data_IF_116385144853
#
_entry.id   IF_116385144853
#
_cell.length_a   1.000
_cell.length_b   1.000
_cell.length_c   1.000
_cell.angle_alpha   90.00
_cell.angle_beta   90.00
_cell.angle_gamma   90.00
#
_symmetry.space_group_name_H-M   'P 1'
#
loop_
_entity.id
_entity.type
_entity.pdbx_description
1 polymer ?
#
# COMPACT_ATOMS: atom_id res chain seq x y z
N UNK A 1 -25.79 -1.50 14.22
CA UNK A 1 -25.39 -1.36 15.50
C UNK A 1 -24.47 -2.66 16.19
N UNK A 2 -23.77 -3.00 16.58
CA UNK A 2 -22.90 -4.43 16.86
C UNK A 2 -23.70 -5.13 17.84
N UNK A 3 -24.04 -4.50 18.86
CA UNK A 3 -25.43 -5.21 19.90
C UNK A 3 -26.17 -6.35 18.94
N UNK A 4 -27.19 -5.38 18.02
CA UNK A 4 -28.35 -6.44 16.79
C UNK A 4 -27.38 -7.42 16.43
N UNK A 5 -26.17 -7.24 15.49
CA UNK A 5 -25.64 -8.40 14.97
C UNK A 5 -25.11 -9.84 16.57
N UNK A 6 -24.57 -8.97 17.04
CA UNK A 6 -24.20 -10.26 18.06
C UNK A 6 -24.90 -11.74 18.16
N UNK A 7 -26.09 -11.56 18.34
CA UNK A 7 -26.75 -13.33 18.08
C UNK A 7 -26.94 -13.81 17.00
N UNK A 8 -26.32 -13.24 16.20
CA UNK A 8 -26.69 -13.98 14.56
C UNK A 8 -25.17 -14.32 14.15
N UNK A 9 -23.85 -13.39 15.02
CA UNK A 9 -22.53 -13.43 14.55
C UNK A 9 -21.55 -14.60 15.54
N UNK A 10 -21.46 -16.03 15.60
CA UNK A 10 -20.76 -17.21 16.19
C UNK A 10 -19.14 -16.28 15.61
N UNK A 11 -18.57 -15.90 16.45
CA UNK A 11 -16.52 -15.58 16.76
C UNK A 11 -15.71 -16.43 17.29
N UNK A 12 -15.20 -17.26 16.94
CA UNK A 12 -14.13 -17.99 17.87
C UNK A 12 -12.67 -17.54 17.25
N UNK A 13 -11.86 -16.16 18.61
CA UNK A 13 -10.78 -16.26 18.43
C UNK A 13 -9.62 -17.12 18.49
N UNK A 14 -8.95 -17.42 17.57
CA UNK A 14 -7.98 -18.41 17.47
C UNK A 14 -7.18 -18.98 18.51
N UNK A 15 -7.18 -17.65 19.96
CA UNK A 15 -6.73 -17.65 21.38
C UNK A 15 -7.82 -18.15 22.04
N UNK A 16 -8.43 -18.51 21.78
CA UNK A 16 -9.56 -19.25 22.58
C UNK A 16 -10.15 -20.77 22.23
N UNK A 17 -9.43 -21.46 20.69
CA UNK A 17 -9.71 -22.29 20.09
C UNK A 17 -8.68 -23.31 20.82
N UNK A 18 -9.47 -24.16 21.62
CA UNK A 18 -8.43 -25.59 22.23
C UNK A 18 -8.99 -26.96 21.42
N UNK A 19 -8.61 -28.19 21.67
CA UNK A 19 -8.30 -29.97 21.55
C UNK A 19 -9.54 -29.66 22.34
N UNK A 20 -9.92 -31.14 22.07
CA UNK A 20 -10.77 -32.16 22.85
C UNK A 20 -9.84 -32.35 24.63
N UNK A 21 -8.50 -32.66 24.43
CA UNK A 21 -7.85 -32.14 25.50
C UNK A 21 -7.67 -31.36 26.17
N UNK A 22 -8.24 -29.89 25.88
CA UNK A 22 -8.28 -28.80 26.41
C UNK A 22 -6.82 -27.58 26.27
N UNK A 23 -6.24 -28.33 25.26
CA UNK A 23 -4.91 -27.73 24.96
C UNK A 23 -4.76 -26.17 23.59
N UNK A 24 -4.67 -25.41 23.79
CA UNK A 24 -4.51 -24.29 22.55
C UNK A 24 -4.29 -24.72 21.39
N UNK A 25 -5.26 -24.76 20.36
CA UNK A 25 -4.81 -25.66 19.05
C UNK A 25 -4.53 -24.51 18.06
N UNK A 26 -3.79 -23.61 18.43
CA UNK A 26 -3.32 -22.23 17.98
C UNK A 26 -1.67 -21.88 18.92
N UNK A 27 -0.51 -21.42 18.41
CA UNK A 27 0.81 -21.11 19.36
C UNK A 27 0.08 -19.76 19.13
N UNK A 28 0.48 -19.28 20.41
CA UNK A 28 0.69 -17.64 20.36
C UNK A 28 0.93 -16.66 19.50
N UNK A 29 0.48 -15.56 18.88
CA UNK A 29 0.99 -14.97 18.02
C UNK A 29 1.73 -13.76 18.10
N UNK A 30 2.88 -13.54 18.53
CA UNK A 30 3.38 -12.71 18.81
C UNK A 30 3.73 -11.48 17.58
N UNK A 31 3.66 -10.31 17.90
CA UNK A 31 4.05 -9.13 16.73
C UNK A 31 5.13 -8.20 17.56
N UNK A 32 6.36 -8.37 17.03
CA UNK A 32 7.53 -7.14 16.86
C UNK A 32 7.44 -6.35 15.48
N UNK A 33 7.96 -5.01 15.81
CA UNK A 33 7.99 -4.18 15.04
C UNK A 33 9.63 -4.70 14.60
N UNK A 34 9.69 -4.26 13.28
CA UNK A 34 11.39 -4.04 13.03
C UNK A 34 11.29 -3.15 12.43
N UNK A 35 12.46 -2.34 12.75
CA UNK A 35 12.66 -0.82 11.65
C UNK A 35 14.04 -1.67 10.41
N UNK A 36 13.72 -1.46 9.25
CA UNK A 36 14.49 -0.97 8.36
C UNK A 36 15.13 -0.03 8.32
N UNK A 37 16.38 -0.11 8.24
CA UNK A 37 17.44 1.08 7.68
C UNK A 37 17.40 0.75 6.54
N UNK A 38 17.93 2.32 5.68
CA UNK A 38 18.61 2.58 4.79
C UNK A 38 20.17 2.41 4.53
N UNK A 39 20.48 1.72 3.71
CA UNK A 39 21.99 1.36 3.74
C UNK A 39 22.40 1.90 2.22
N UNK A 40 23.54 2.05 2.22
CA UNK A 40 24.24 2.78 0.96
C UNK A 40 24.05 2.73 -0.26
N UNK A 41 23.72 0.61 -0.48
CA UNK A 41 23.13 -0.03 -1.64
C UNK A 41 21.78 0.37 -1.59
N UNK A 42 21.03 0.91 -1.01
CA UNK A 42 19.38 1.02 -0.56
C UNK A 42 19.33 2.88 -1.76
N UNK A 43 20.28 3.45 -1.75
CA UNK A 43 20.14 4.67 -2.13
C UNK A 43 19.21 4.97 -3.23
N UNK A 44 19.07 4.09 -4.50
CA UNK A 44 18.02 4.48 -5.46
C UNK A 44 16.96 4.07 -4.52
N UNK A 45 16.74 3.03 -4.08
CA UNK A 45 14.98 2.98 -3.47
C UNK A 45 15.01 4.42 -2.22
N UNK A 46 15.84 4.60 -1.62
CA UNK A 46 15.19 5.81 -0.86
C UNK A 46 15.08 7.04 -1.83
N UNK A 47 15.86 7.00 -2.97
CA UNK A 47 15.76 8.34 -3.65
C UNK A 47 14.09 7.55 -4.53
N UNK A 48 14.18 7.21 -5.09
CA UNK A 48 12.38 6.70 -5.27
C UNK A 48 11.34 7.42 -3.86
N UNK A 49 11.55 6.80 -3.29
CA UNK A 49 10.68 6.98 -1.65
C UNK A 49 10.74 8.34 -1.39
N UNK A 50 11.54 8.91 -1.25
CA UNK A 50 11.48 10.65 -1.28
C UNK A 50 10.58 11.41 -2.50
N UNK A 51 10.99 10.91 -3.25
CA UNK A 51 10.90 11.59 -4.60
C UNK A 51 8.68 11.06 -4.99
N UNK A 52 8.12 9.91 -4.39
CA UNK A 52 6.50 9.57 -4.42
C UNK A 52 6.74 10.40 -3.11
N UNK A 53 7.30 10.44 -2.37
CA UNK A 53 7.05 11.19 -1.00
C UNK A 53 6.05 12.64 -0.88
N UNK A 54 7.35 13.24 -2.07
CA UNK A 54 7.23 14.84 -2.77
C UNK A 54 6.26 14.73 -3.18
N UNK A 55 5.70 13.99 -3.96
CA UNK A 55 4.89 13.96 -4.91
C UNK A 55 3.38 14.02 -4.38
N UNK A 56 2.76 12.80 -3.64
CA UNK A 56 2.14 12.69 -2.83
C UNK A 56 1.69 13.90 -1.58
N UNK A 57 2.89 14.64 -1.49
CA UNK A 57 2.71 15.50 -0.62
C UNK A 57 1.88 16.89 -1.45
N UNK A 58 2.47 17.31 -2.93
CA UNK A 58 2.00 18.09 -4.20
C UNK A 58 0.59 17.78 -4.24
N UNK A 59 0.21 16.64 -4.46
CA UNK A 59 -0.73 16.39 -5.30
C UNK A 59 -1.94 15.85 -3.65
N UNK A 60 -1.68 15.70 -2.45
CA UNK A 60 -2.59 15.94 -1.66
C UNK A 60 -3.20 17.93 -1.42
N UNK A 61 -1.56 18.05 -1.26
CA UNK A 61 -2.58 19.75 -1.14
C UNK A 61 -3.15 20.16 -2.08
N UNK A 62 -3.04 20.04 -3.48
CA UNK A 62 -3.62 20.18 -4.52
C UNK A 62 -5.29 19.96 -4.19
N UNK A 63 -5.45 18.51 -4.29
CA UNK A 63 -6.67 17.95 -3.93
C UNK A 63 -7.25 18.85 -2.43
N UNK A 64 -6.86 18.89 -1.66
CA UNK A 64 -7.24 19.60 -0.66
C UNK A 64 -7.93 20.83 -0.85
N UNK A 65 -6.96 21.49 -1.67
CA UNK A 65 -7.32 22.71 -2.00
C UNK A 65 -8.65 23.08 -2.99
N UNK A 66 -8.64 21.83 -3.85
CA UNK A 66 -10.16 21.66 -5.11
C UNK A 66 -11.03 21.08 -4.40
N UNK A 67 -11.01 20.21 -3.07
CA UNK A 67 -12.04 19.50 -2.60
C UNK A 67 -11.95 18.48 -3.23
N UNK A 68 -11.39 18.07 -4.06
CA UNK A 68 -11.00 16.11 -4.60
C UNK A 68 -10.74 15.42 -3.18
N UNK A 69 -11.58 14.67 -2.58
CA UNK A 69 -11.15 13.88 -2.00
C UNK A 69 -10.58 12.22 -2.14
N UNK A 70 -10.84 12.15 -3.92
CA UNK A 70 -10.50 10.98 -4.28
C UNK A 70 -9.12 10.79 -4.46
N UNK A 71 -8.49 12.08 -5.08
CA UNK A 71 -7.12 12.24 -5.23
C UNK A 71 -6.71 12.72 -3.89
N UNK A 72 -6.97 12.84 -3.24
CA UNK A 72 -6.43 12.70 -1.58
C UNK A 72 -6.39 11.26 -1.42
N UNK A 73 -7.57 10.55 -1.50
CA UNK A 73 -6.87 8.83 -1.31
C UNK A 73 -5.92 8.44 -1.84
N UNK A 74 -5.80 8.90 -3.38
CA UNK A 74 -4.85 8.23 -4.35
C UNK A 74 -3.36 8.44 -3.60
N UNK A 75 -3.38 9.34 -3.18
CA UNK A 75 -1.83 10.09 -2.82
C UNK A 75 -1.69 9.55 -0.90
N UNK A 76 -2.38 9.06 -0.60
CA UNK A 76 -2.65 8.19 0.56
C UNK A 76 -2.03 6.90 0.21
N UNK A 77 -2.77 6.12 -1.04
CA UNK A 77 -2.52 4.90 -1.03
C UNK A 77 -0.43 4.98 -1.93
N UNK A 78 -0.48 6.00 -2.40
CA UNK A 78 0.82 5.93 -3.18
C UNK A 78 1.85 5.88 -2.29
N UNK A 79 1.79 6.72 -1.41
CA UNK A 79 2.66 6.42 -0.30
C UNK A 79 3.02 5.22 0.48
N UNK A 80 1.74 4.33 0.64
CA UNK A 80 1.45 2.93 1.27
C UNK A 80 2.33 1.94 0.65
N UNK A 81 2.19 2.00 -1.08
CA UNK A 81 2.44 1.53 -1.85
C UNK A 81 3.78 1.19 -2.03
N UNK A 82 5.00 2.77 -1.73
CA UNK A 82 6.13 3.08 -2.20
C UNK A 82 6.74 2.46 -0.62
N UNK A 83 6.08 2.53 0.32
CA UNK A 83 6.59 2.08 1.95
C UNK A 83 6.59 0.52 1.46
N UNK A 84 5.56 -0.43 0.69
CA UNK A 84 5.40 -1.66 0.09
C UNK A 84 6.60 -2.40 -0.76
N UNK A 85 6.92 -2.20 -2.07
CA UNK A 85 7.99 -2.35 -2.39
C UNK A 85 8.19 -1.70 -3.65
N UNK A 86 9.15 -1.72 -4.35
CA UNK A 86 9.65 -0.98 -5.62
C UNK A 86 8.46 -1.32 -6.65
N UNK A 87 8.32 -2.46 -6.88
CA UNK A 87 7.46 -2.99 -7.96
C UNK A 87 5.79 -3.01 -7.61
N UNK A 88 5.19 -2.74 -6.31
CA UNK A 88 4.19 -2.17 -6.05
C UNK A 88 3.70 -0.88 -6.89
N UNK A 89 4.65 0.30 -6.44
CA UNK A 89 4.31 1.34 -6.73
C UNK A 89 5.03 1.74 -8.40
N UNK A 90 5.54 0.91 -8.72
CA UNK A 90 5.81 0.80 -10.27
C UNK A 90 4.56 0.49 -11.32
N UNK A 91 4.17 -0.54 -11.02
CA UNK A 91 2.84 -0.95 -11.00
C UNK A 91 1.79 0.01 -11.36
N UNK A 92 1.65 0.68 -10.12
CA UNK A 92 0.66 1.74 -9.94
C UNK A 92 0.68 3.29 -10.50
N UNK A 93 1.81 3.24 -10.86
CA UNK A 93 3.01 4.39 -11.35
C UNK A 93 2.14 3.99 -12.89
N UNK A 94 2.55 2.89 -13.66
CA UNK A 94 1.95 2.53 -14.67
C UNK A 94 0.45 2.30 -15.11
N UNK A 95 -0.46 1.53 -14.08
CA UNK A 95 -1.96 2.06 -14.06
C UNK A 95 -2.06 3.77 -14.30
N UNK A 96 -1.39 4.30 -13.18
CA UNK A 96 -1.98 5.92 -13.70
C UNK A 96 -1.20 6.53 -14.43
N UNK A 97 -0.07 6.28 -15.55
CA UNK A 97 0.02 7.05 -16.61
C UNK A 97 -0.75 6.26 -17.90
N UNK A 98 -1.15 5.39 -17.91
CA UNK A 98 -2.38 4.56 -18.83
C UNK A 98 -4.10 5.56 -18.86
N UNK A 99 -4.13 6.16 -17.30
CA UNK A 99 -5.46 7.30 -17.31
C UNK A 99 -5.29 8.63 -17.80
N UNK A 100 -3.61 9.16 -16.82
CA UNK A 100 -3.45 10.40 -17.55
C UNK A 100 -3.16 10.61 -19.53
N UNK A 101 -3.04 9.30 -20.00
CA UNK A 101 -2.50 9.21 -21.62
C UNK A 101 -4.64 9.22 -21.93
N UNK A 102 -5.65 9.05 -21.57
CA UNK A 102 -6.32 8.47 -22.08
C UNK A 102 -7.43 9.68 -21.73
N UNK A 103 -8.02 10.00 -23.17
CA UNK A 103 -8.99 11.84 -23.30
C UNK A 103 -9.87 11.35 -22.05
N UNK A 104 -10.45 12.62 -21.57
CA UNK A 104 -11.32 12.59 -20.14
C UNK A 104 -12.80 12.17 -20.45
N UNK A 105 -12.83 11.22 -21.05
CA UNK A 105 -14.52 11.00 -21.17
C UNK A 105 -14.69 9.85 -19.53
N UNK A 106 -13.77 9.43 -18.99
CA UNK A 106 -14.08 8.55 -17.82
C UNK A 106 -13.81 9.87 -16.60
N UNK A 107 -13.45 11.04 -16.34
CA UNK A 107 -13.46 11.61 -14.94
C UNK A 107 -14.70 12.14 -15.14
N UNK A 108 -16.12 11.73 -15.33
CA UNK A 108 -17.03 12.43 -15.06
C UNK A 108 -17.92 11.29 -14.15
N UNK A 109 -17.25 9.94 -14.44
CA UNK A 109 -17.97 9.15 -13.28
C UNK A 109 -17.83 9.68 -11.46
N UNK A 110 -16.34 10.23 -11.35
CA UNK A 110 -15.97 10.17 -10.18
C UNK A 110 -17.05 11.19 -9.42
N UNK A 111 -17.63 12.75 -9.92
CA UNK A 111 -18.79 13.71 -9.67
C UNK A 111 -19.58 12.74 -9.08
N UNK A 112 -20.24 11.86 -9.21
CA UNK A 112 -21.10 11.06 -9.29
C UNK A 112 -21.21 9.85 -7.79
N UNK A 113 -20.24 9.70 -7.85
CA UNK A 113 -19.74 8.98 -6.66
C UNK A 113 -19.83 9.41 -5.17
N UNK A 114 -21.14 8.68 -4.83
CA UNK A 114 -21.52 9.63 -2.87
C UNK A 114 -20.17 9.34 -1.71
N UNK A 115 -20.34 9.76 -0.84
CA UNK A 115 -19.29 8.99 0.31
C UNK A 115 -19.92 7.81 0.83
N UNK A 116 -20.94 7.73 0.68
CA UNK A 116 -22.23 6.48 1.36
C UNK A 116 -21.11 4.81 0.09
N UNK A 117 -21.49 5.60 -1.08
CA UNK A 117 -20.96 4.62 -2.25
C UNK A 117 -19.61 3.94 -2.34
N UNK A 118 -18.78 5.10 -1.81
CA UNK A 118 -17.18 4.78 -2.14
C UNK A 118 -16.84 4.16 -0.63
N UNK A 119 -17.55 4.26 0.61
CA UNK A 119 -17.22 3.50 1.63
C UNK A 119 -17.95 1.64 1.53
N UNK A 120 -19.25 1.60 0.45
CA UNK A 120 -19.60 0.50 0.53
C UNK A 120 -18.64 -0.04 -0.76
N UNK A 121 -17.59 0.47 -1.19
CA UNK A 121 -16.58 -0.12 -2.71
C UNK A 121 -15.35 -1.46 -1.62
N UNK A 122 -15.62 -2.51 -2.18
CA UNK A 122 -13.76 -2.94 -1.78
C UNK A 122 -12.65 -2.50 -1.54
N UNK A 123 -11.60 -2.90 -1.00
CA UNK A 123 -10.53 -2.21 -1.27
C UNK A 123 -9.69 -1.93 -2.71
N UNK A 124 -10.40 -3.51 -3.46
CA UNK A 124 -9.53 -3.15 -5.14
C UNK A 124 -10.04 -2.18 -6.05
N UNK A 125 -11.63 -2.43 -5.61
CA UNK A 125 -12.36 -1.54 -6.38
C UNK A 125 -12.30 0.11 -6.05
N UNK A 126 -11.58 0.29 -4.90
CA UNK A 126 -11.50 1.80 -4.42
C UNK A 126 -10.32 2.12 -4.87
N UNK A 127 -9.19 1.44 -5.31
CA UNK A 127 -8.14 1.52 -5.73
C UNK A 127 -8.06 2.30 -6.85
N UNK A 128 -8.67 1.17 -8.15
CA UNK A 128 -9.23 1.22 -9.29
C UNK A 128 -10.16 2.44 -9.71
N UNK A 129 -10.79 2.46 -8.85
CA UNK A 129 -11.70 3.75 -8.99
C UNK A 129 -10.69 5.38 -8.82
N UNK A 130 -9.57 5.40 -7.60
CA UNK A 130 -8.76 6.28 -7.61
C UNK A 130 -7.77 6.44 -8.66
N UNK A 131 -7.51 5.67 -8.91
CA UNK A 131 -6.30 6.05 -10.06
C UNK A 131 -7.19 6.42 -11.50
N UNK A 132 -8.48 6.50 -11.76
CA UNK A 132 -9.27 7.20 -12.59
C UNK A 132 -9.60 8.47 -11.97
N UNK A 133 -9.15 8.89 -11.23
CA UNK A 133 -9.36 10.57 -10.91
C UNK A 133 -9.11 11.24 -12.15
N UNK A 134 -9.78 12.54 -12.22
CA UNK A 134 -8.91 13.41 -12.73
C UNK A 134 -7.36 14.12 -12.10
N UNK A 135 -6.44 14.03 -12.89
CA UNK A 135 -5.37 14.40 -13.02
C UNK A 135 -5.40 15.97 -12.55
N UNK A 136 -4.04 15.96 -11.69
CA UNK A 136 -3.32 17.83 -11.21
C UNK A 136 -2.27 18.30 -12.45
N UNK A 137 -2.71 19.22 -12.27
CA UNK A 137 -1.99 20.19 -13.10
C UNK A 137 -0.51 19.61 -13.10
N UNK A 138 0.34 19.14 -14.24
CA UNK A 138 1.55 18.74 -14.57
C UNK A 138 1.85 17.37 -14.08
N UNK A 139 0.91 16.44 -13.62
CA UNK A 139 0.78 15.02 -12.94
C UNK A 139 1.83 14.22 -13.61
N UNK A 140 0.82 14.26 -14.95
CA UNK A 140 1.42 13.25 -15.99
C UNK A 140 3.18 13.18 -16.29
N UNK A 141 3.73 14.62 -16.30
CA UNK A 141 5.59 14.50 -16.43
C UNK A 141 5.77 14.23 -14.95
N UNK A 142 5.34 14.50 -13.83
CA UNK A 142 5.33 14.19 -12.12
C UNK A 142 5.50 12.18 -12.66
N UNK A 143 4.37 12.19 -12.63
CA UNK A 143 4.38 10.11 -12.84
C UNK A 143 5.36 9.49 -14.01
N UNK A 144 5.17 10.25 -15.39
CA UNK A 144 5.98 9.72 -16.10
C UNK A 144 7.79 10.14 -15.40
N UNK A 145 8.29 10.39 -14.96
CA UNK A 145 9.55 11.08 -14.16
C UNK A 145 9.78 9.68 -12.74
N UNK A 146 8.89 9.36 -12.18
CA UNK A 146 8.85 8.45 -11.06
C UNK A 146 8.53 7.12 -11.94
N UNK A 147 8.08 6.73 -12.23
CA UNK A 147 7.87 5.84 -13.34
C UNK A 147 9.50 5.24 -13.74
N UNK A 148 10.54 5.90 -14.51
CA UNK A 148 11.52 5.79 -15.06
C UNK A 148 12.88 5.73 -13.52
N UNK A 149 12.02 6.33 -12.85
CA UNK A 149 13.21 6.36 -11.49
C UNK A 149 12.86 5.10 -11.19
N UNK A 150 11.60 4.58 -10.73
CA UNK A 150 10.94 3.34 -10.08
C UNK A 150 11.06 1.76 -11.06
N UNK A 151 11.22 2.11 -12.37
CA UNK A 151 12.34 1.14 -13.28
C UNK A 151 13.57 0.77 -13.22
N UNK A 152 14.38 2.30 -13.01
CA UNK A 152 16.01 1.90 -12.57
C UNK A 152 16.11 1.49 -11.65
N UNK A 153 15.66 1.83 -10.07
CA UNK A 153 15.32 1.10 -8.78
C UNK A 153 15.23 -0.25 -9.00
N UNK A 154 13.83 -0.82 -9.62
CA UNK A 154 14.03 -2.14 -9.39
C UNK A 154 14.80 -2.62 -10.38
N UNK A 155 15.58 -2.34 -11.37
CA UNK A 155 16.95 -2.70 -12.25
C UNK A 155 17.76 -2.83 -11.37
N UNK A 156 17.91 -2.05 -10.64
CA UNK A 156 18.98 -2.38 -9.13
C UNK A 156 18.91 -3.44 -8.54
N UNK A 157 18.08 -4.19 -8.39
CA UNK A 157 17.39 -5.38 -7.61
C UNK A 157 17.64 -5.21 -6.32
N UNK A 158 18.14 -4.30 -5.12
CA UNK A 158 18.17 -4.04 -3.89
C UNK A 158 17.11 -4.02 -3.57
N UNK A 159 16.13 -4.04 -2.72
CA UNK A 159 14.80 -4.01 -2.19
C UNK A 159 15.21 -3.89 -0.59
N UNK A 160 15.57 -3.31 0.42
CA UNK A 160 15.79 -3.20 1.89
C UNK A 160 14.64 -3.71 2.50
N UNK A 161 13.32 -3.97 2.62
CA UNK A 161 12.63 -4.58 2.95
C UNK A 161 12.55 -6.23 2.54
N UNK A 162 12.56 -6.26 1.48
CA UNK A 162 13.24 -7.61 1.15
C UNK A 162 14.36 -8.70 1.72
N UNK A 163 15.71 -8.38 1.88
CA UNK A 163 16.61 -8.24 2.40
C UNK A 163 16.48 -8.49 3.91
N UNK A 164 15.99 -7.53 4.57
CA UNK A 164 15.76 -7.74 5.70
C UNK A 164 14.75 -8.87 5.79
N UNK A 165 13.60 -9.04 5.30
CA UNK A 165 12.77 -9.87 5.53
C UNK A 165 13.53 -11.77 5.45
N UNK A 166 14.27 -11.55 4.74
CA UNK A 166 15.12 -12.61 4.56
C UNK A 166 16.23 -13.04 5.30
N UNK A 167 16.88 -11.88 6.00
CA UNK A 167 17.63 -12.12 7.34
C UNK A 167 17.25 -12.57 8.34
N UNK A 168 16.00 -12.03 8.89
CA UNK A 168 14.95 -12.35 9.87
C UNK A 168 14.43 -13.90 9.41
N UNK A 169 14.38 -14.43 8.70
CA UNK A 169 13.59 -15.74 8.27
C UNK A 169 14.58 -16.82 8.17
N UNK A 170 16.15 -16.35 7.90
CA UNK A 170 17.26 -16.80 8.24
C UNK A 170 17.71 -16.84 10.00
N UNK A 171 17.70 -15.76 10.36
CA UNK A 171 17.90 -16.10 11.92
C UNK A 171 16.63 -17.00 12.40
N UNK A 172 15.55 -16.77 12.52
CA UNK A 172 14.60 -17.79 13.29
C UNK A 172 14.59 -18.90 12.48
N UNK A 173 14.86 -19.65 11.27
CA UNK A 173 15.50 -21.16 11.12
C UNK A 173 16.62 -21.25 11.97
N UNK A 174 17.63 -21.02 12.16
CA UNK A 174 18.76 -21.13 12.92
C UNK A 174 18.42 -21.66 14.29
N UNK A 175 17.68 -20.31 15.15
CA UNK A 175 17.22 -20.12 16.60
C UNK A 175 16.40 -21.42 16.49
N UNK A 176 15.25 -22.23 15.32
CA UNK A 176 14.76 -23.49 15.59
C UNK A 176 15.45 -24.53 15.37
N UNK A 177 16.53 -24.06 14.95
CA UNK A 177 17.56 -25.51 14.67
C UNK A 177 18.13 -25.88 15.41
N UNK A 178 18.56 -24.95 16.47
CA UNK A 178 19.46 -25.04 17.74
C UNK A 178 18.30 -24.76 19.27
N UNK A 179 17.28 -26.30 18.74
CA UNK A 179 16.52 -25.41 20.44
C UNK A 179 18.06 -26.29 21.84
N UNK A 180 17.66 -25.52 22.02
CA UNK A 180 18.54 -25.19 24.00
C UNK A 180 17.54 -26.48 24.73
#
# INVERSE_FOLDING_TARGET
SRERVQPFVIRTEKRAAINAEGQPLFRPRLTRLHAVAWQARHAAQQQLYEAVTDYVRHGYNQALAAKQRHVGFLMILMQRLVTSSTAAIRATLEKRQVVLDTPQTQARLFEQVSAEDWAELDGEAQVDLALQAEGFEREKAEVETLLQLARSTEAAGTDAKAESLLELIYKLQQEEADPL
#
